data_IF_090194456671
#
_entry.id   IF_090194456671
#
_cell.length_a   1.000
_cell.length_b   1.000
_cell.length_c   1.000
_cell.angle_alpha   90.00
_cell.angle_beta   90.00
_cell.angle_gamma   90.00
#
_symmetry.space_group_name_H-M   'P 1'
#
loop_
_entity.id
_entity.type
_entity.pdbx_description
1 polymer ?
#
# COMPACT_ATOMS: atom_id res chain seq x y z
N UNK A 1 18.24 19.80 5.23
CA UNK A 1 16.93 20.03 5.01
C UNK A 1 16.23 18.54 4.47
N UNK A 2 17.06 18.19 3.03
CA UNK A 2 16.84 17.13 2.33
C UNK A 2 17.54 15.74 3.59
N UNK A 3 18.29 16.07 4.00
CA UNK A 3 18.74 14.94 5.15
C UNK A 3 17.34 13.96 5.89
N UNK A 4 16.85 15.24 6.37
CA UNK A 4 15.46 14.53 7.35
C UNK A 4 14.22 14.11 6.73
N UNK A 5 14.40 14.60 5.49
CA UNK A 5 13.23 14.24 4.93
C UNK A 5 14.07 12.55 4.12
N UNK A 6 15.07 12.41 4.00
CA UNK A 6 16.12 10.99 3.92
C UNK A 6 15.61 10.36 4.59
N UNK A 7 15.71 10.31 6.14
CA UNK A 7 15.45 9.57 7.66
C UNK A 7 13.85 9.54 7.35
N UNK A 8 13.24 10.46 7.08
CA UNK A 8 11.47 10.55 7.90
C UNK A 8 11.70 8.72 6.62
N UNK A 9 12.06 8.97 5.32
CA UNK A 9 11.65 8.05 4.34
C UNK A 9 12.17 6.55 4.44
N UNK A 10 13.02 6.59 5.25
CA UNK A 10 13.89 5.11 5.74
C UNK A 10 12.70 4.54 6.83
N UNK A 11 12.28 5.84 7.84
CA UNK A 11 12.17 5.18 9.10
C UNK A 11 10.49 4.81 8.80
N UNK A 12 9.62 5.53 7.50
CA UNK A 12 8.08 5.07 7.17
C UNK A 12 7.94 3.94 6.78
N UNK A 13 9.39 3.47 5.35
CA UNK A 13 10.04 2.06 5.01
C UNK A 13 10.06 1.10 5.93
N UNK A 14 10.71 1.09 7.19
CA UNK A 14 11.08 0.17 8.38
C UNK A 14 9.97 0.25 8.95
N UNK A 15 9.13 0.95 9.26
CA UNK A 15 7.73 0.58 9.94
C UNK A 15 6.91 -0.04 9.19
N UNK A 16 6.64 0.54 7.36
CA UNK A 16 5.90 -0.60 6.55
C UNK A 16 6.35 -1.77 6.77
N UNK A 17 7.65 -2.11 6.83
CA UNK A 17 8.27 -3.67 7.06
C UNK A 17 8.02 -4.36 7.50
N UNK A 18 8.14 -3.86 9.00
CA UNK A 18 7.64 -4.34 10.33
C UNK A 18 5.87 -4.74 10.08
N UNK A 19 5.31 -3.68 9.79
CA UNK A 19 3.51 -3.77 10.04
C UNK A 19 3.18 -4.63 9.24
N UNK A 20 4.08 -4.73 7.80
CA UNK A 20 3.58 -6.37 7.07
C UNK A 20 3.99 -7.55 7.68
N UNK A 21 4.28 -8.01 8.65
CA UNK A 21 4.85 -8.71 9.16
C UNK A 21 3.56 -9.37 10.32
N UNK A 22 2.18 -9.16 10.68
CA UNK A 22 1.25 -9.01 11.32
C UNK A 22 0.88 -10.33 11.04
N UNK A 23 0.20 -11.74 11.47
CA UNK A 23 0.29 -12.60 10.91
C UNK A 23 -2.12 -12.05 10.41
N UNK A 24 -1.96 -12.31 9.37
CA UNK A 24 -3.98 -12.23 8.51
C UNK A 24 -4.21 -13.34 8.92
N UNK A 25 -4.46 -13.16 10.21
CA UNK A 25 -6.14 -14.64 10.55
C UNK A 25 -6.94 -13.60 10.00
N UNK A 26 -7.74 -13.85 8.52
CA UNK A 26 -8.86 -14.54 8.47
C UNK A 26 -9.12 -14.64 6.95
N UNK A 27 -9.67 -15.59 6.61
CA UNK A 27 -10.28 -15.77 5.60
C UNK A 27 -9.86 -15.76 3.77
N UNK A 28 -9.33 -16.36 3.41
CA UNK A 28 -8.92 -16.44 1.91
C UNK A 28 -10.15 -15.84 0.97
N UNK A 29 -9.80 -14.54 0.84
CA UNK A 29 -10.79 -13.54 -0.25
C UNK A 29 -10.10 -13.97 -1.13
N UNK A 30 -11.03 -13.67 -2.52
CA UNK A 30 -10.27 -13.82 -3.69
C UNK A 30 -8.80 -12.93 -3.99
N UNK A 31 -8.21 -13.33 -4.78
CA UNK A 31 -6.50 -12.79 -4.78
C UNK A 31 -7.13 -11.71 -5.38
N UNK A 32 -8.19 -10.90 -6.09
CA UNK A 32 -8.93 -9.75 -6.44
C UNK A 32 -8.81 -8.77 -5.37
N UNK A 33 -9.71 -9.26 -4.22
CA UNK A 33 -9.88 -8.44 -3.10
C UNK A 33 -8.77 -7.87 -2.29
N UNK A 34 -7.57 -8.61 -2.05
CA UNK A 34 -6.54 -8.28 -1.50
C UNK A 34 -5.63 -7.63 -2.66
N UNK A 35 -5.58 -7.53 -3.48
CA UNK A 35 -4.97 -6.96 -4.46
C UNK A 35 -5.53 -5.27 -4.28
N UNK A 36 -6.77 -5.27 -4.44
CA UNK A 36 -7.58 -3.76 -4.28
C UNK A 36 -7.53 -2.95 -2.90
N UNK A 37 -7.41 -4.08 -1.58
CA UNK A 37 -7.24 -2.95 -0.54
C UNK A 37 -5.56 -2.79 -0.24
N UNK A 38 -4.58 -3.51 -1.09
CA UNK A 38 -3.20 -2.86 -1.18
C UNK A 38 -3.68 -1.88 -1.81
N UNK A 39 -3.86 -2.13 -3.25
CA UNK A 39 -4.18 -0.87 -3.72
C UNK A 39 -4.35 0.67 -3.12
N UNK A 40 -5.60 0.56 -2.59
CA UNK A 40 -6.23 1.34 -1.78
C UNK A 40 -5.84 1.86 -0.17
N UNK A 41 -4.89 0.72 -0.19
CA UNK A 41 -3.86 0.84 1.29
C UNK A 41 -2.77 2.16 0.76
N UNK A 42 -2.55 1.66 -0.26
CA UNK A 42 -1.36 2.59 -1.27
C UNK A 42 -1.89 4.23 -1.20
N UNK A 43 -3.03 3.99 -1.85
CA UNK A 43 -3.17 5.53 -2.14
C UNK A 43 -3.90 6.01 -0.77
N UNK A 44 -4.22 5.67 0.14
CA UNK A 44 -4.49 6.33 1.39
C UNK A 44 -2.95 6.94 1.94
N UNK A 45 -1.88 5.78 1.93
CA UNK A 45 -0.58 6.00 2.43
C UNK A 45 -0.04 7.40 1.17
N UNK A 46 -0.60 7.96 0.31
CA UNK A 46 -0.21 8.76 -0.42
C UNK A 46 0.42 8.37 -1.07
N UNK A 47 1.06 7.08 -1.31
CA UNK A 47 2.06 6.30 -2.22
C UNK A 47 2.03 6.80 -3.81
N UNK A 48 0.83 6.63 -3.77
CA UNK A 48 0.53 6.38 -5.44
C UNK A 48 -1.07 7.69 -5.36
N UNK A 49 -0.48 8.34 -7.12
CA UNK A 49 -1.59 9.33 -7.29
C UNK A 49 -3.07 8.84 -7.68
N UNK A 50 -4.16 9.26 -7.39
CA UNK A 50 -5.17 9.18 -7.73
C UNK A 50 -5.57 8.80 -9.03
N UNK A 51 -4.58 9.54 -9.97
CA UNK A 51 -5.05 8.67 -11.57
C UNK A 51 -4.25 7.17 -11.59
N UNK A 52 -3.43 6.83 -11.06
CA UNK A 52 -2.90 6.15 -10.63
C UNK A 52 -3.61 4.80 -9.53
N UNK A 53 -4.51 5.05 -9.10
CA UNK A 53 -5.62 4.38 -8.14
C UNK A 53 -6.63 4.12 -9.28
N UNK A 54 -7.23 4.59 -9.82
CA UNK A 54 -7.89 4.37 -10.67
C UNK A 54 -7.85 3.82 -12.05
N UNK A 55 -6.47 3.66 -12.12
CA UNK A 55 -6.22 3.13 -13.51
C UNK A 55 -5.92 1.53 -13.15
N UNK A 56 -5.28 1.39 -12.18
CA UNK A 56 -4.89 0.22 -11.69
C UNK A 56 -6.49 -1.03 -10.83
N UNK A 57 -6.90 0.17 -10.58
CA UNK A 57 -8.49 -0.39 -10.02
C UNK A 57 -9.64 -0.52 -10.85
N UNK A 58 -9.40 -0.08 -12.40
CA UNK A 58 -9.90 -0.29 -13.10
C UNK A 58 -9.60 -2.17 -14.11
N UNK A 59 -8.24 -2.05 -14.27
CA UNK A 59 -7.64 -3.16 -14.64
C UNK A 59 -7.58 -4.97 -13.77
N UNK A 60 -8.01 -4.42 -12.19
CA UNK A 60 -8.12 -5.46 -11.17
C UNK A 60 -9.71 -5.84 -10.72
N UNK A 61 -10.77 -5.40 -11.85
CA UNK A 61 -12.03 -5.22 -11.37
C UNK A 61 -12.16 -6.04 -13.00
N UNK A 62 -11.59 -6.29 -14.02
CA UNK A 62 -11.67 -7.01 -15.56
C UNK A 62 -11.37 -8.44 -14.98
#
# INVERSE_FOLDING_TARGET
MIFFFLLMLVALWALWRISSGGPILEGRKAPSEDALDVLRRRYAAGEIDSATYRQQARDLEV
#
